data_IF_385388129813
#
_entry.id   IF_385388129813
#
_cell.length_a   1.000
_cell.length_b   1.000
_cell.length_c   1.000
_cell.angle_alpha   90.00
_cell.angle_beta   90.00
_cell.angle_gamma   90.00
#
_symmetry.space_group_name_H-M   'P 1'
#
loop_
_entity.id
_entity.type
_entity.pdbx_description
1 polymer ?
#
# COMPACT_ATOMS: atom_id res chain seq x y z
N UNK A 1 20.31 5.68 -4.04
CA UNK A 1 19.02 5.12 -3.27
C UNK A 1 19.19 5.77 -1.59
N UNK A 2 20.31 5.26 -0.42
CA UNK A 2 19.98 5.56 0.62
C UNK A 2 19.82 7.53 1.09
N UNK A 3 20.94 8.13 0.30
CA UNK A 3 21.07 9.85 0.50
C UNK A 3 19.49 10.20 -0.02
N UNK A 4 18.74 9.75 -0.90
CA UNK A 4 17.24 10.07 -1.62
C UNK A 4 16.11 9.68 -0.54
N UNK A 5 16.18 8.68 -0.28
CA UNK A 5 15.33 8.34 0.66
C UNK A 5 16.19 9.26 2.21
N UNK A 6 16.95 9.51 3.08
CA UNK A 6 17.32 10.51 3.72
C UNK A 6 16.68 11.78 3.50
N UNK A 7 16.42 12.55 2.65
CA UNK A 7 15.96 13.39 1.83
C UNK A 7 14.36 13.48 1.82
N UNK A 8 13.90 12.79 1.10
CA UNK A 8 12.46 12.39 1.50
C UNK A 8 11.57 12.00 2.95
N UNK A 9 12.90 11.47 3.79
CA UNK A 9 12.02 10.62 5.30
C UNK A 9 12.39 12.17 6.14
N UNK A 10 12.75 13.52 5.99
CA UNK A 10 12.79 14.47 6.15
C UNK A 10 11.76 15.41 6.10
N UNK A 11 11.43 15.52 4.34
CA UNK A 11 10.42 16.01 3.59
C UNK A 11 9.29 16.16 4.48
N UNK A 12 9.08 14.03 4.30
CA UNK A 12 7.69 14.27 4.82
C UNK A 12 7.25 14.00 6.66
N UNK A 13 8.55 14.40 7.09
CA UNK A 13 8.59 14.18 8.64
C UNK A 13 8.24 12.27 9.45
N UNK A 14 8.86 11.42 8.65
CA UNK A 14 8.40 10.14 8.75
C UNK A 14 9.07 10.44 10.46
N UNK A 15 9.81 10.27 11.00
CA UNK A 15 10.38 10.59 12.31
C UNK A 15 9.41 10.47 13.11
N UNK A 16 8.26 11.18 13.34
CA UNK A 16 7.60 11.51 14.40
C UNK A 16 5.55 11.66 13.39
N UNK A 17 5.63 11.05 12.08
CA UNK A 17 4.70 10.48 11.39
C UNK A 17 4.00 9.46 12.24
N UNK A 18 4.06 8.66 12.90
CA UNK A 18 3.12 7.81 13.82
C UNK A 18 3.08 8.39 14.82
N UNK A 19 2.92 9.31 15.03
CA UNK A 19 2.63 10.37 16.62
C UNK A 19 2.19 11.66 15.91
N UNK A 20 2.12 12.36 15.12
CA UNK A 20 1.97 13.60 14.93
C UNK A 20 1.07 13.46 13.71
N UNK A 21 0.75 12.70 12.57
CA UNK A 21 -0.06 12.93 11.50
C UNK A 21 -1.20 11.82 11.51
N UNK A 22 -1.96 12.77 11.75
CA UNK A 22 -3.34 12.23 10.98
C UNK A 22 -4.37 12.25 9.95
N UNK A 23 -4.52 11.42 9.39
CA UNK A 23 -5.06 11.55 7.89
C UNK A 23 -6.26 12.13 7.55
N UNK A 24 -6.74 12.77 6.80
CA UNK A 24 -7.86 13.27 6.61
C UNK A 24 -8.64 12.41 6.30
N UNK A 25 -9.89 12.80 6.84
CA UNK A 25 -11.33 11.78 7.16
C UNK A 25 -11.66 10.81 6.44
N UNK A 26 -11.55 11.81 5.08
CA UNK A 26 -11.93 10.85 3.73
C UNK A 26 -10.92 9.93 3.23
N UNK A 27 -9.97 10.04 4.11
CA UNK A 27 -8.64 8.84 3.80
C UNK A 27 -8.82 7.99 4.88
N UNK A 28 -8.78 8.24 6.04
CA UNK A 28 -9.08 7.50 7.23
C UNK A 28 -10.51 6.93 7.24
N UNK A 29 -11.37 7.22 6.91
CA UNK A 29 -12.88 6.37 6.41
C UNK A 29 -13.13 5.60 5.31
N UNK A 30 -12.41 5.98 4.32
CA UNK A 30 -12.66 5.62 2.94
C UNK A 30 -11.69 4.76 2.03
N UNK A 31 -10.53 4.62 2.99
CA UNK A 31 -9.09 3.79 2.13
C UNK A 31 -9.49 2.42 3.01
N UNK A 32 -9.70 1.29 2.49
CA UNK A 32 -10.11 -0.13 3.19
C UNK A 32 -8.83 -0.12 3.06
N UNK A 33 -7.99 -0.25 4.54
CA UNK A 33 -6.79 -1.11 4.78
C UNK A 33 -6.34 -1.13 6.18
N UNK A 34 -5.79 -2.56 6.44
CA UNK A 34 -6.06 -2.71 8.25
C UNK A 34 -4.91 -4.40 8.29
N UNK A 35 -4.67 -4.85 9.15
CA UNK A 35 -3.70 -6.02 9.58
C UNK A 35 -5.33 -6.75 9.31
N UNK A 36 -4.77 -7.99 9.10
CA UNK A 36 -5.97 -8.88 8.88
C UNK A 36 -5.14 -10.12 9.54
N UNK A 37 -4.30 -10.85 10.13
CA UNK A 37 -3.42 -11.87 10.32
C UNK A 37 -1.92 -11.71 10.12
N UNK A 38 -1.93 -13.08 11.03
CA UNK A 38 -0.36 -13.49 10.39
C UNK A 38 -0.06 -14.69 9.82
N UNK A 39 0.74 -14.58 9.05
CA UNK A 39 1.06 -16.19 8.46
C UNK A 39 1.54 -17.03 9.13
N UNK A 40 1.64 -18.42 8.42
CA UNK A 40 2.38 -19.87 9.55
C UNK A 40 3.60 -19.65 9.87
N UNK A 41 4.19 -18.57 9.32
CA UNK A 41 5.57 -18.41 10.07
C UNK A 41 5.50 -17.25 11.49
N UNK A 42 4.12 -16.60 11.35
CA UNK A 42 3.98 -15.45 12.03
C UNK A 42 4.40 -14.44 11.53
N UNK A 43 4.26 -14.28 10.58
CA UNK A 43 4.37 -12.75 9.80
C UNK A 43 3.21 -11.84 9.48
N UNK A 44 3.25 -10.54 9.80
CA UNK A 44 2.34 -9.61 9.74
C UNK A 44 1.87 -9.91 8.36
N UNK A 45 0.70 -9.76 7.83
CA UNK A 45 0.02 -10.01 6.80
C UNK A 45 -1.28 -8.85 6.86
N UNK A 46 -1.15 -7.82 5.57
CA UNK A 46 -1.95 -6.69 5.68
C UNK A 46 -3.18 -6.92 4.58
N UNK A 47 -4.45 -6.79 4.62
CA UNK A 47 -5.42 -6.66 3.72
C UNK A 47 -5.69 -5.28 3.60
N UNK A 48 -6.20 -4.92 1.94
CA UNK A 48 -7.11 -3.99 1.37
C UNK A 48 -8.35 -4.54 0.29
N UNK A 49 -9.59 -4.10 0.92
CA UNK A 49 -10.72 -4.10 0.12
C UNK A 49 -10.36 -3.48 -1.70
N UNK A 50 -9.34 -3.18 -2.05
CA UNK A 50 -9.56 -2.12 -3.64
C UNK A 50 -10.65 -2.07 -3.84
N UNK A 51 -11.53 -2.95 -4.37
CA UNK A 51 -12.52 -3.46 -5.42
C UNK A 51 -13.76 -2.64 -4.83
N UNK A 52 -14.09 -2.11 -3.58
CA UNK A 52 -14.98 -1.38 -2.69
C UNK A 52 -14.77 -0.13 -2.62
N UNK A 53 -13.45 0.25 -3.13
CA UNK A 53 -12.67 1.79 -2.44
C UNK A 53 -13.36 2.66 -3.91
N UNK A 54 -13.91 3.87 -3.57
CA UNK A 54 -14.93 4.87 -4.66
C UNK A 54 -13.12 5.49 -4.92
N UNK A 55 -12.47 4.69 -5.65
CA UNK A 55 -11.50 5.66 -5.51
C UNK A 55 -11.94 7.04 -6.70
N UNK A 56 -12.50 7.32 -7.38
CA UNK A 56 -13.00 8.44 -7.84
C UNK A 56 -12.78 9.55 -6.88
N UNK A 57 -14.37 9.42 -5.88
CA UNK A 57 -14.61 10.33 -5.16
C UNK A 57 -13.19 10.61 -4.05
N UNK A 58 -12.43 9.29 -3.58
CA UNK A 58 -11.61 9.66 -2.51
C UNK A 58 -10.25 10.68 -3.03
N UNK A 59 -9.88 10.60 -4.89
CA UNK A 59 -8.83 11.06 -5.08
C UNK A 59 -9.60 12.82 -5.15
N UNK A 60 -11.14 12.72 -5.74
CA UNK A 60 -11.69 14.02 -5.92
C UNK A 60 -11.57 14.79 -4.00
N UNK A 61 -11.60 14.14 -3.58
CA UNK A 61 -11.94 14.83 -1.91
C UNK A 61 -10.36 14.86 -1.00
N UNK A 62 -9.47 14.13 -1.44
CA UNK A 62 -8.11 14.36 -0.89
C UNK A 62 -7.22 15.10 -1.69
N UNK A 63 -6.33 15.67 -0.73
CA UNK A 63 -5.12 16.18 -1.78
C UNK A 63 -4.18 14.73 -2.14
N UNK A 64 -3.79 15.13 -3.13
CA UNK A 64 -1.98 13.86 -3.35
C UNK A 64 -1.61 13.89 -2.93
N UNK A 65 -0.78 15.10 -1.96
CA UNK A 65 0.11 15.08 -1.19
C UNK A 65 -0.58 14.09 0.36
N UNK A 66 -1.75 14.07 0.74
CA UNK A 66 -2.35 13.46 1.67
C UNK A 66 -2.58 12.59 1.51
N UNK A 67 -2.26 12.07 0.65
CA UNK A 67 -2.62 10.75 -0.22
C UNK A 67 -1.46 10.13 0.20
N UNK A 68 -0.30 10.52 -0.18
CA UNK A 68 1.18 9.97 -0.27
C UNK A 68 1.71 9.74 1.46
N UNK A 69 1.54 10.46 2.19
CA UNK A 69 1.41 11.18 3.64
C UNK A 69 0.83 9.59 4.19
N UNK A 70 -0.35 9.65 3.76
CA UNK A 70 -1.05 8.42 4.54
C UNK A 70 -0.53 7.25 4.02
N UNK A 71 0.08 6.90 3.06
CA UNK A 71 0.28 5.83 2.51
C UNK A 71 1.68 5.51 2.88
N UNK A 72 2.50 6.37 3.20
CA UNK A 72 3.70 6.10 3.96
C UNK A 72 3.38 6.07 5.52
N UNK A 73 1.77 6.38 6.49
CA UNK A 73 1.91 6.33 7.70
C UNK A 73 1.49 4.59 7.92
N UNK A 74 0.77 4.01 6.82
CA UNK A 74 0.52 2.83 6.72
C UNK A 74 2.11 1.74 6.79
N UNK A 75 2.35 2.47 5.81
CA UNK A 75 3.75 1.16 5.74
C UNK A 75 4.83 1.29 6.93
N UNK A 76 4.80 2.43 7.47
CA UNK A 76 5.49 2.85 8.99
C UNK A 76 4.80 1.74 10.22
N UNK A 77 3.39 1.68 9.87
CA UNK A 77 2.97 0.85 10.66
C UNK A 77 2.55 -1.09 10.53
N UNK A 78 3.06 -1.05 9.17
CA UNK A 78 3.32 -2.66 9.03
C UNK A 78 4.40 -2.55 9.65
N UNK A 79 5.58 -2.35 9.44
CA UNK A 79 6.75 -2.52 9.91
C UNK A 79 6.73 -2.24 11.25
N UNK A 80 6.20 -1.54 11.93
CA UNK A 80 5.96 -1.35 13.30
C UNK A 80 5.37 -2.60 13.88
N UNK A 81 4.23 -3.25 13.14
CA UNK A 81 3.35 -4.29 13.69
C UNK A 81 4.25 -5.75 13.02
N UNK A 82 4.78 -5.67 12.09
CA UNK A 82 6.26 -7.04 12.14
C UNK A 82 7.06 -7.15 13.17
N UNK A 83 7.91 -5.57 13.35
CA UNK A 83 8.67 -5.65 14.96
C UNK A 83 7.92 -6.06 16.07
N UNK A 84 6.49 -6.06 15.93
CA UNK A 84 6.59 -6.26 17.26
C UNK A 84 6.17 -8.00 17.40
N UNK A 85 6.02 -8.33 15.66
CA UNK A 85 5.12 -10.17 15.91
C UNK A 85 7.17 -10.46 15.99
N UNK A 86 7.93 -9.49 15.60
CA UNK A 86 9.61 -10.30 16.05
C UNK A 86 9.86 -10.22 16.82
N UNK A 87 9.55 -9.53 18.36
CA UNK A 87 9.46 -9.58 19.67
C UNK A 87 9.14 -10.38 20.20
N UNK A 88 7.53 -10.80 19.84
CA UNK A 88 7.06 -12.02 20.13
C UNK A 88 7.24 -13.49 19.91
N UNK A 89 7.42 -13.53 18.94
CA UNK A 89 8.13 -14.41 18.33
C UNK A 89 9.71 -15.22 18.10
N UNK A 90 10.65 -14.17 18.81
CA UNK A 90 12.08 -14.56 18.78
C UNK A 90 12.26 -14.45 17.55
N UNK A 91 11.77 -13.85 16.43
CA UNK A 91 11.92 -14.31 14.59
C UNK A 91 12.89 -12.45 14.52
N UNK A 92 13.03 -12.43 13.06
CA UNK A 92 13.88 -11.28 12.65
C UNK A 92 12.96 -11.41 11.21
N UNK A 93 11.67 -10.86 10.64
CA UNK A 93 11.44 -10.67 10.01
C UNK A 93 11.39 -9.19 9.42
N UNK A 94 11.60 -9.50 8.17
CA UNK A 94 12.00 -7.45 7.57
C UNK A 94 11.24 -7.41 6.51
N UNK A 95 10.27 -8.33 6.05
CA UNK A 95 9.23 -8.27 4.97
C UNK A 95 8.07 -8.58 5.18
N UNK A 96 6.83 -8.11 5.24
CA UNK A 96 5.06 -8.05 5.24
C UNK A 96 4.83 -8.77 3.87
N UNK A 97 3.56 -9.17 4.71
CA UNK A 97 3.08 -10.02 3.38
C UNK A 97 1.81 -8.51 3.14
N UNK A 98 1.11 -8.81 1.60
CA UNK A 98 -0.20 -8.37 1.60
C UNK A 98 -1.24 -9.43 0.88
N UNK A 99 -2.71 -8.90 0.53
CA UNK A 99 -3.78 -9.24 0.24
C UNK A 99 -4.39 -8.01 -0.11
N UNK A 100 -4.63 -8.17 -1.45
CA UNK A 100 -5.32 -7.03 -2.03
C UNK A 100 -6.68 -7.83 -2.88
N UNK A 101 -7.92 -7.62 -2.30
CA UNK A 101 -9.19 -7.71 -2.69
C UNK A 101 -9.60 -7.29 -3.91
N UNK A 102 -9.81 -7.81 -4.82
CA UNK A 102 -10.36 -7.39 -6.31
C UNK A 102 -11.68 -7.01 -6.26
N UNK A 103 -12.59 -7.75 -5.87
CA UNK A 103 -14.32 -7.93 -5.52
C UNK A 103 -14.70 -6.89 -5.92
N UNK A 104 -15.29 -6.36 -6.69
CA UNK A 104 -16.34 -5.35 -7.31
C UNK A 104 -15.55 -4.30 -8.56
N UNK A 105 -14.37 -4.60 -8.53
CA UNK A 105 -13.47 -3.92 -8.97
C UNK A 105 -13.71 -3.41 -10.43
N UNK A 106 -14.77 -2.44 -11.01
CA UNK A 106 -15.03 -2.50 -12.15
C UNK A 106 -14.48 -1.94 -13.00
N UNK A 107 -14.33 -2.09 -14.27
CA UNK A 107 -13.21 -1.28 -15.22
C UNK A 107 -13.23 0.05 -15.30
N UNK A 108 -14.26 0.52 -15.19
CA UNK A 108 -14.23 1.74 -15.15
C UNK A 108 -13.34 2.66 -14.19
N UNK A 109 -13.11 1.77 -12.98
CA UNK A 109 -12.53 1.88 -11.37
C UNK A 109 -11.29 1.58 -11.94
N UNK A 110 -10.52 0.78 -12.40
CA UNK A 110 -9.37 0.42 -13.18
C UNK A 110 -9.05 1.07 -13.83
N UNK A 111 -9.72 1.50 -15.07
CA UNK A 111 -9.30 2.09 -15.88
C UNK A 111 -8.92 3.95 -15.83
N UNK A 112 -9.33 4.09 -14.64
CA UNK A 112 -9.44 5.50 -14.23
C UNK A 112 -8.17 6.05 -14.40
N UNK A 113 -7.95 7.48 -15.35
CA UNK A 113 -6.34 7.91 -15.22
C UNK A 113 -5.96 8.47 -14.22
N UNK A 114 -6.36 9.46 -13.45
CA UNK A 114 -6.30 10.02 -12.07
C UNK A 114 -5.81 8.86 -10.78
N UNK A 115 -6.74 7.98 -10.59
CA UNK A 115 -6.08 6.82 -9.71
C UNK A 115 -5.31 5.98 -10.37
N UNK A 116 -4.62 5.82 -11.72
CA UNK A 116 -3.61 5.10 -12.18
C UNK A 116 -2.45 5.72 -11.51
N UNK A 117 -2.48 7.04 -12.35
CA UNK A 117 -1.39 7.62 -11.89
C UNK A 117 -1.18 8.31 -10.47
N UNK A 118 -2.16 8.14 -9.80
CA UNK A 118 -1.91 8.67 -7.96
C UNK A 118 -1.77 7.64 -7.28
N UNK A 119 -1.79 6.24 -7.83
CA UNK A 119 -1.39 4.62 -7.19
C UNK A 119 -0.07 4.59 -7.86
N UNK A 120 0.47 4.65 -9.44
CA UNK A 120 1.87 4.84 -9.76
C UNK A 120 2.59 5.57 -8.80
N UNK A 121 2.00 6.76 -8.49
CA UNK A 121 3.19 7.13 -7.19
C UNK A 121 3.47 7.18 -6.65
N UNK A 122 2.47 6.84 -5.38
CA UNK A 122 2.86 5.78 -4.17
C UNK A 122 3.32 4.38 -4.58
N UNK A 123 3.16 3.70 -5.73
CA UNK A 123 4.16 2.80 -5.65
C UNK A 123 5.36 3.04 -5.95
N UNK A 124 5.53 3.62 -6.56
CA UNK A 124 7.15 4.46 -7.10
C UNK A 124 7.62 4.75 -5.93
N UNK A 125 6.92 5.71 -4.96
CA UNK A 125 7.68 6.30 -3.84
C UNK A 125 8.26 5.00 -2.80
N UNK A 126 6.97 3.96 -2.41
CA UNK A 126 7.17 2.91 -2.26
C UNK A 126 8.47 1.81 -2.46
N UNK A 127 8.81 1.68 -3.46
CA UNK A 127 9.80 0.92 -3.77
C UNK A 127 10.99 1.77 -3.91
N UNK A 128 11.20 2.78 -3.76
CA UNK A 128 12.25 3.90 -3.98
C UNK A 128 12.69 3.99 -2.54
N UNK A 129 11.69 4.06 -1.49
CA UNK A 129 11.74 3.99 0.07
C UNK A 129 11.75 3.15 1.29
N UNK A 130 11.08 1.98 0.57
CA UNK A 130 10.84 0.41 1.43
C UNK A 130 11.51 -0.27 0.64
N UNK A 131 12.54 -0.48 0.22
CA UNK A 131 13.77 -1.22 -0.39
C UNK A 131 12.81 -2.58 -0.23
N UNK A 132 12.40 -4.19 -1.01
CA UNK A 132 12.79 -5.38 -0.19
C UNK A 132 12.15 -5.53 1.15
N UNK A 133 10.96 -4.24 1.05
CA UNK A 133 9.80 -4.89 2.33
C UNK A 133 8.88 -5.40 2.27
N UNK A 134 8.20 -6.14 0.91
CA UNK A 134 7.47 -6.71 0.13
C UNK A 134 7.76 -8.15 0.34
N UNK A 135 7.11 -9.00 0.94
CA UNK A 135 7.25 -10.53 0.65
C UNK A 135 6.58 -11.23 -0.18
N UNK A 136 5.06 -10.71 -0.53
CA UNK A 136 4.41 -11.30 -1.49
C UNK A 136 3.28 -10.61 -1.43
N UNK A 137 2.55 -10.19 -2.63
CA UNK A 137 1.43 -9.51 -2.68
C UNK A 137 -0.16 -10.45 -3.76
N UNK A 138 -0.55 -10.98 -2.59
CA UNK A 138 -1.46 -12.01 -3.42
C UNK A 138 -2.79 -11.27 -3.62
N UNK A 139 -3.40 -11.16 -5.07
CA UNK A 139 -4.42 -10.63 -5.45
C UNK A 139 -5.64 -11.36 -5.43
N UNK A 140 -6.56 -11.48 -5.19
CA UNK A 140 -7.82 -12.58 -4.70
C UNK A 140 -8.79 -11.73 -5.83
N UNK A 141 -10.13 -12.80 -6.32
CA UNK A 141 -11.19 -12.28 -7.12
C UNK A 141 -10.87 -11.29 -7.97
N UNK A 142 -9.84 -11.37 -8.92
CA UNK A 142 -9.16 -10.82 -9.92
C UNK A 142 -10.18 -10.79 -10.96
N UNK A 143 -10.57 -9.84 -11.63
CA UNK A 143 -11.47 -9.19 -12.27
C UNK A 143 -11.22 -10.10 -14.21
N UNK A 144 -12.23 -10.40 -14.70
CA UNK A 144 -11.63 -11.05 -16.02
C UNK A 144 -10.47 -10.00 -17.11
N UNK A 145 -11.14 -9.21 -16.83
CA UNK A 145 -10.18 -7.90 -17.53
C UNK A 145 -8.76 -7.76 -17.49
N UNK A 146 -8.51 -7.98 -15.85
CA UNK A 146 -7.55 -7.85 -15.42
C UNK A 146 -6.23 -8.40 -16.41
N UNK A 147 -6.80 -9.94 -16.78
CA UNK A 147 -5.52 -10.67 -17.51
C UNK A 147 -5.70 -10.26 -18.81
N UNK A 148 -6.18 -9.18 -19.19
CA UNK A 148 -6.41 -8.70 -20.47
C UNK A 148 -5.18 -7.48 -20.63
N UNK A 149 -4.95 -6.96 -19.58
CA UNK A 149 -4.10 -6.09 -19.02
C UNK A 149 -2.60 -6.71 -18.76
N UNK A 150 -2.55 -7.84 -18.04
CA UNK A 150 -1.54 -8.89 -17.72
C UNK A 150 -0.48 -8.97 -18.26
N UNK A 151 -1.06 -9.20 -20.23
CA UNK A 151 -0.52 -10.04 -20.73
C UNK A 151 0.30 -8.68 -21.47
N UNK A 152 -0.17 -7.19 -21.57
CA UNK A 152 0.39 -6.15 -21.34
C UNK A 152 1.63 -5.64 -20.41
N UNK A 153 2.55 -6.02 -20.51
CA UNK A 153 3.85 -6.73 -19.26
C UNK A 153 3.60 -5.02 -18.57
N UNK A 154 3.73 -3.68 -19.20
CA UNK A 154 3.77 -2.34 -18.31
C UNK A 154 2.76 -2.07 -17.46
N UNK A 155 1.58 -2.74 -17.51
CA UNK A 155 0.35 -2.33 -16.66
C UNK A 155 0.09 -2.59 -15.52
N UNK A 156 0.90 -4.12 -14.73
CA UNK A 156 0.81 -4.72 -13.59
C UNK A 156 1.55 -4.13 -12.96
N UNK A 157 1.52 -3.20 -12.04
CA UNK A 157 2.21 -3.19 -11.04
C UNK A 157 2.60 -3.88 -9.87
N UNK A 158 1.95 -5.06 -9.82
CA UNK A 158 1.88 -6.24 -8.88
C UNK A 158 2.84 -7.30 -8.77
N UNK A 159 3.67 -7.28 -10.38
CA UNK A 159 4.33 -8.52 -10.59
C UNK A 159 5.59 -8.84 -11.16
N UNK A 160 6.18 -7.80 -11.04
CA UNK A 160 7.96 -7.63 -10.93
C UNK A 160 8.72 -7.63 -9.84
N UNK A 161 8.92 -8.49 -9.27
CA UNK A 161 10.06 -9.12 -8.40
C UNK A 161 10.06 -10.40 -8.66
#
# INVERSE_FOLDING_TARGET
MLRKHITWAKEINIDTLLTDYKPPEVLAKYFSYDFLCNDKEGRAIMYADVGNIDLKGLWNSAKPSDGLKTAVLYAERDIMKLYQQNEKLGKSFTKVGYIYNLENLSFANATNRKSIEVAMYHYKSYLDNYPERMKYAYLINVPVFYHIFFNFKSLCLFCTT
#
